data_IF_666759634765
#
_entry.id   IF_666759634765
#
_cell.length_a   1.000
_cell.length_b   1.000
_cell.length_c   1.000
_cell.angle_alpha   90.00
_cell.angle_beta   90.00
_cell.angle_gamma   90.00
#
_symmetry.space_group_name_H-M   'P 1'
#
loop_
_entity.id
_entity.type
_entity.pdbx_description
1 polymer ?
#
# COMPACT_ATOMS: atom_id res chain seq x y z
N UNK A 1 10.45 -10.21 8.48
CA UNK A 1 9.95 -9.32 7.36
C UNK A 1 8.66 -8.66 8.23
N UNK A 2 8.60 -7.53 7.51
CA UNK A 2 7.70 -6.03 8.60
C UNK A 2 6.46 -5.68 6.75
N UNK A 3 5.70 -5.64 6.80
CA UNK A 3 4.89 -4.67 5.78
C UNK A 3 3.98 -4.04 6.62
N UNK A 4 3.96 -2.82 6.37
CA UNK A 4 3.23 -1.30 6.31
C UNK A 4 2.12 -0.84 5.31
N UNK A 5 1.13 -1.52 5.67
CA UNK A 5 -0.27 -1.06 4.15
C UNK A 5 -0.61 0.39 4.63
N UNK A 6 -0.75 0.92 3.59
CA UNK A 6 -1.40 2.30 3.70
C UNK A 6 -2.40 2.13 2.56
N UNK A 7 -3.87 2.25 3.57
CA UNK A 7 -4.94 1.91 2.96
C UNK A 7 -5.82 2.93 3.55
N UNK A 8 -7.02 3.12 3.28
CA UNK A 8 -8.28 4.22 3.58
C UNK A 8 -9.54 3.07 4.17
N UNK A 9 -9.17 1.75 4.33
CA UNK A 9 -9.83 0.86 4.84
C UNK A 9 -9.61 -0.48 5.50
N UNK A 10 -8.50 0.17 7.12
CA UNK A 10 -7.60 -0.94 7.60
C UNK A 10 -8.04 -2.04 8.23
N UNK A 11 -9.63 -1.59 8.58
CA UNK A 11 -10.00 -2.81 9.17
C UNK A 11 -10.63 -3.99 8.13
N UNK A 12 -11.09 -3.69 6.99
CA UNK A 12 -11.14 -4.62 5.85
C UNK A 12 -9.61 -5.50 5.97
N UNK A 13 -9.03 -4.74 5.54
CA UNK A 13 -7.19 -5.39 5.33
C UNK A 13 -7.10 -6.44 6.71
N UNK A 14 -6.94 -5.74 7.75
CA UNK A 14 -7.22 -6.38 9.42
C UNK A 14 -7.87 -7.70 9.45
N UNK A 15 -9.05 -7.73 8.76
CA UNK A 15 -9.81 -8.67 8.96
C UNK A 15 -8.80 -10.30 8.16
N UNK A 16 -8.49 -9.48 6.85
CA UNK A 16 -8.30 -10.78 6.25
C UNK A 16 -6.46 -11.26 6.83
N UNK A 17 -5.90 -10.27 7.08
CA UNK A 17 -4.37 -10.30 7.91
C UNK A 17 -4.52 -10.73 8.88
N UNK A 18 -5.98 -10.83 9.81
CA UNK A 18 -5.94 -11.60 10.86
C UNK A 18 -6.48 -13.09 11.40
N UNK A 19 -6.88 -13.68 9.91
CA UNK A 19 -7.16 -14.98 9.78
C UNK A 19 -6.32 -15.77 9.27
N UNK A 20 -6.71 -16.99 9.43
CA UNK A 20 -5.95 -18.36 8.75
C UNK A 20 -4.41 -18.44 9.13
N UNK A 21 -3.74 -18.74 7.96
CA UNK A 21 -2.07 -18.94 7.97
C UNK A 21 -1.30 -17.90 8.48
N UNK A 22 -1.59 -16.39 7.63
CA UNK A 22 -1.52 -15.07 8.30
C UNK A 22 -1.34 -14.69 9.56
N UNK A 23 -2.73 -14.90 10.14
CA UNK A 23 -2.98 -14.68 11.53
C UNK A 23 -2.05 -15.66 12.47
N UNK A 24 -2.09 -16.52 11.99
CA UNK A 24 -1.00 -17.56 12.92
C UNK A 24 0.69 -16.98 12.63
N UNK A 25 0.99 -16.87 11.42
CA UNK A 25 2.32 -16.29 11.03
C UNK A 25 2.68 -14.83 12.10
N UNK A 26 1.85 -14.01 11.98
CA UNK A 26 1.56 -12.46 12.66
C UNK A 26 1.90 -12.93 14.45
N UNK A 27 1.20 -13.84 14.71
CA UNK A 27 1.17 -14.04 16.34
C UNK A 27 2.75 -14.91 16.89
N UNK A 28 3.13 -15.67 15.84
CA UNK A 28 4.64 -16.53 16.26
C UNK A 28 5.49 -15.23 15.57
N UNK A 29 5.17 -14.26 15.39
CA UNK A 29 6.24 -13.10 15.00
C UNK A 29 6.99 -13.53 13.74
N UNK A 30 6.60 -14.21 12.80
CA UNK A 30 7.25 -14.42 11.44
C UNK A 30 7.31 -13.35 11.16
N UNK A 31 6.29 -12.62 10.74
CA UNK A 31 5.57 -11.35 9.88
C UNK A 31 5.06 -10.71 10.77
N UNK A 32 5.60 -9.05 10.66
CA UNK A 32 4.75 -8.15 10.85
C UNK A 32 4.08 -7.23 9.90
N UNK A 33 2.76 -6.79 10.28
CA UNK A 33 1.60 -6.60 9.37
C UNK A 33 1.12 -5.44 10.38
N UNK A 34 1.15 -4.03 9.61
CA UNK A 34 0.64 -2.71 10.11
C UNK A 34 -0.04 -2.15 9.25
N UNK A 35 -1.11 -1.70 9.27
CA UNK A 35 -1.99 -1.25 8.46
C UNK A 35 -2.38 0.01 8.80
N UNK A 36 -2.43 1.47 8.30
CA UNK A 36 -2.25 2.91 8.56
C UNK A 36 -3.46 3.45 7.85
N UNK A 37 -4.33 4.01 8.35
CA UNK A 37 -5.63 4.55 7.79
C UNK A 37 -4.90 5.90 7.33
N UNK A 38 -4.83 6.17 6.24
CA UNK A 38 -4.52 7.48 5.40
C UNK A 38 -5.13 8.69 5.67
N UNK A 39 -6.28 8.77 5.83
CA UNK A 39 -7.52 9.72 6.06
C UNK A 39 -7.18 10.20 7.52
N UNK A 40 -6.50 9.61 8.95
CA UNK A 40 -5.68 10.24 10.19
C UNK A 40 -4.31 10.88 9.72
N UNK A 41 -3.83 10.77 7.78
CA UNK A 41 -2.78 11.81 8.28
C UNK A 41 -3.28 13.60 6.92
N UNK A 42 -4.38 13.68 7.24
CA UNK A 42 -5.28 14.93 6.36
C UNK A 42 -4.79 15.75 7.02
N UNK A 43 -4.36 17.26 7.10
CA UNK A 43 -4.87 18.47 7.74
C UNK A 43 -5.96 18.67 7.61
N UNK A 44 -7.12 18.42 6.56
CA UNK A 44 -8.48 18.52 6.70
C UNK A 44 -9.22 18.31 7.83
N UNK A 45 -10.35 19.09 8.24
CA UNK A 45 -10.99 19.24 9.56
C UNK A 45 -11.93 18.00 9.08
N UNK A 46 -12.51 17.59 7.46
CA UNK A 46 -13.21 17.09 6.98
C UNK A 46 -12.59 15.69 6.86
N UNK A 47 -11.37 15.24 7.17
CA UNK A 47 -10.60 14.11 6.88
C UNK A 47 -10.89 13.58 5.07
N UNK A 48 -11.14 14.80 4.70
CA UNK A 48 -10.68 14.67 3.12
C UNK A 48 -9.69 14.24 2.70
N UNK A 49 -9.40 13.11 1.74
CA UNK A 49 -8.00 12.76 1.30
C UNK A 49 -7.99 13.04 -0.63
N UNK A 50 -8.92 13.40 -0.97
CA UNK A 50 -9.21 13.46 -2.18
C UNK A 50 -9.41 14.80 -2.91
N UNK A 51 -9.07 14.78 -4.19
CA UNK A 51 -9.30 16.18 -4.60
C UNK A 51 -9.53 15.96 -6.04
N UNK A 52 -9.87 16.74 -6.75
CA UNK A 52 -10.20 17.03 -8.48
C UNK A 52 -8.77 17.06 -9.44
N UNK A 53 -8.71 16.02 -10.35
CA UNK A 53 -7.38 15.71 -11.23
C UNK A 53 -7.10 17.58 -11.56
N UNK A 54 -5.87 17.89 -11.49
CA UNK A 54 -5.02 18.87 -12.36
C UNK A 54 -5.47 18.64 -14.09
N UNK A 55 -6.39 19.66 -14.56
CA UNK A 55 -6.54 20.03 -16.05
C UNK A 55 -7.82 19.54 -15.80
N UNK A 56 -8.74 19.15 -15.28
CA UNK A 56 -9.85 18.81 -14.86
C UNK A 56 -10.28 17.31 -15.81
N UNK A 57 -11.23 16.41 -15.41
CA UNK A 57 -11.40 15.23 -15.27
C UNK A 57 -12.96 15.07 -14.88
N UNK A 58 -13.18 13.45 -14.87
CA UNK A 58 -14.25 13.14 -13.95
C UNK A 58 -13.35 12.63 -13.08
N UNK A 59 -14.23 12.10 -11.89
CA UNK A 59 -13.38 11.59 -10.71
C UNK A 59 -12.54 12.13 -9.36
N UNK A 60 -12.40 11.46 -8.95
CA UNK A 60 -11.11 11.93 -7.43
C UNK A 60 -9.97 11.41 -7.53
N UNK A 61 -8.83 12.16 -7.13
CA UNK A 61 -7.78 11.89 -7.07
C UNK A 61 -7.12 11.80 -5.41
N UNK A 62 -6.76 10.78 -5.20
CA UNK A 62 -6.26 10.67 -3.77
C UNK A 62 -4.49 11.49 -3.40
N UNK A 63 -4.86 12.99 -2.60
CA UNK A 63 -4.33 13.94 -2.51
C UNK A 63 -2.61 13.22 -2.11
N UNK A 64 -1.65 13.99 -2.73
CA UNK A 64 -0.43 13.86 -2.08
C UNK A 64 0.16 14.04 -1.19
N UNK A 65 -0.49 15.16 0.17
CA UNK A 65 -0.19 15.53 1.08
C UNK A 65 -0.44 14.11 2.41
N UNK A 66 -1.53 13.95 2.53
CA UNK A 66 -2.32 12.42 3.40
C UNK A 66 -0.78 11.67 2.97
N UNK A 67 -1.15 11.14 1.58
CA UNK A 67 -0.33 9.84 1.36
C UNK A 67 1.20 10.19 2.07
N UNK A 68 1.92 11.45 1.63
CA UNK A 68 3.52 11.65 1.94
C UNK A 68 3.33 11.91 3.29
N UNK A 69 2.41 12.30 4.18
CA UNK A 69 2.53 12.22 5.62
C UNK A 69 2.36 10.88 6.32
N UNK A 70 1.64 10.54 5.82
CA UNK A 70 1.82 8.37 6.06
C UNK A 70 2.97 7.83 6.02
N UNK A 71 3.63 8.05 4.66
CA UNK A 71 4.15 7.19 4.44
C UNK A 71 5.98 8.14 4.89
N UNK A 72 5.94 9.30 5.46
CA UNK A 72 6.93 9.63 5.98
C UNK A 72 6.97 9.48 7.92
N UNK A 73 5.79 9.17 8.46
CA UNK A 73 5.64 8.92 9.59
C UNK A 73 6.61 6.82 9.78
N UNK A 74 6.14 6.41 8.77
CA UNK A 74 6.12 5.29 8.34
C UNK A 74 8.06 5.15 8.88
N UNK A 75 8.52 5.94 7.20
CA UNK A 75 9.74 5.94 7.48
C UNK A 75 10.59 6.78 8.69
N UNK A 76 10.05 7.32 8.99
CA UNK A 76 10.57 8.11 10.79
C UNK A 76 10.69 6.46 11.66
N UNK A 77 9.54 5.67 12.20
CA UNK A 77 9.49 4.76 13.18
C UNK A 77 10.78 4.09 11.82
N UNK A 78 10.57 3.31 11.47
CA UNK A 78 11.67 2.68 10.31
C UNK A 78 13.50 3.32 10.86
N UNK A 79 13.07 4.55 11.23
CA UNK A 79 14.73 5.24 10.91
C UNK A 79 14.96 4.87 9.61
N UNK A 80 14.49 5.06 8.57
CA UNK A 80 15.25 4.78 7.05
C UNK A 80 13.85 4.84 6.23
N UNK A 81 14.69 5.23 4.83
CA UNK A 81 13.53 5.02 3.95
C UNK A 81 13.24 3.63 3.74
N UNK A 82 11.81 3.41 3.53
CA UNK A 82 11.34 2.03 3.25
C UNK A 82 11.31 1.85 1.63
N UNK A 83 11.26 0.67 1.17
CA UNK A 83 10.68 0.23 0.14
C UNK A 83 9.31 -0.02 -0.32
N UNK A 84 9.13 1.04 -1.24
CA UNK A 84 7.58 1.72 -0.91
C UNK A 84 7.06 1.03 -2.58
N UNK A 85 5.90 0.12 -2.27
CA UNK A 85 5.10 -0.31 -3.89
C UNK A 85 3.77 0.13 -4.24
N UNK A 86 4.17 0.62 -4.36
CA UNK A 86 2.21 0.86 -5.60
C UNK A 86 1.55 -0.01 -6.19
N UNK A 87 0.35 -0.48 -5.27
CA UNK A 87 -0.67 -1.57 -6.25
C UNK A 87 -1.41 -0.68 -6.92
N UNK A 88 -0.70 -0.95 -8.72
CA UNK A 88 -0.94 -0.08 -9.64
C UNK A 88 -1.80 -1.39 -10.99
N UNK A 89 -2.51 -1.24 -11.15
CA UNK A 89 -3.10 -2.21 -12.34
C UNK A 89 -1.51 -1.51 -13.91
N UNK A 90 -1.11 -0.72 -13.75
CA UNK A 90 -0.03 -0.52 -14.92
C UNK A 90 1.46 -0.94 -14.65
N UNK A 91 1.64 -1.61 -13.07
CA UNK A 91 2.79 -2.09 -12.98
C UNK A 91 2.95 -3.54 -13.30
N UNK A 92 4.06 -3.92 -13.38
CA UNK A 92 4.64 -5.13 -13.16
C UNK A 92 3.92 -6.45 -13.06
N UNK A 93 3.88 -7.22 -13.54
CA UNK A 93 2.70 -8.19 -13.02
C UNK A 93 3.55 -8.98 -11.90
N UNK A 94 2.73 -9.38 -10.65
CA UNK A 94 3.30 -9.61 -9.43
C UNK A 94 3.36 -12.07 -10.13
N UNK A 95 4.28 -11.62 -9.91
CA UNK A 95 4.54 -13.51 -10.02
C UNK A 95 4.97 -14.07 -8.81
N UNK A 96 5.34 -15.46 -8.51
CA UNK A 96 5.77 -16.50 -7.53
C UNK A 96 7.03 -15.97 -7.54
N UNK A 97 7.81 -15.42 -9.05
CA UNK A 97 9.69 -14.77 -8.70
C UNK A 97 9.55 -13.80 -8.14
N UNK A 98 8.89 -12.27 -8.55
CA UNK A 98 8.66 -11.36 -8.16
C UNK A 98 8.78 -11.15 -6.54
N UNK A 99 8.07 -11.86 -6.35
CA UNK A 99 7.49 -12.86 -4.37
C UNK A 99 8.57 -12.60 -3.21
N UNK A 100 9.32 -13.53 -4.72
CA UNK A 100 11.26 -14.12 -3.80
C UNK A 100 11.72 -13.10 -4.06
N UNK A 101 12.18 -12.40 -5.40
CA UNK A 101 12.81 -11.20 -5.61
C UNK A 101 12.93 -10.01 -4.38
N UNK A 102 11.69 -9.88 -3.89
CA UNK A 102 11.11 -8.82 -3.06
C UNK A 102 11.50 -9.24 -1.61
N UNK A 103 11.44 -10.43 -1.21
CA UNK A 103 11.32 -11.00 -0.20
C UNK A 103 12.80 -11.26 0.07
N UNK A 104 13.74 -11.61 -0.62
CA UNK A 104 15.04 -11.56 -0.46
C UNK A 104 15.90 -10.44 -0.71
N UNK A 105 15.22 -9.14 -1.00
CA UNK A 105 16.32 -7.95 -1.28
C UNK A 105 15.45 -6.91 0.34
N UNK A 106 14.25 -7.19 0.85
CA UNK A 106 13.80 -6.01 1.49
C UNK A 106 12.97 -7.06 2.85
N UNK A 107 13.68 -6.56 4.24
CA UNK A 107 12.92 -7.17 5.07
C UNK A 107 12.13 -5.74 5.36
N UNK A 108 11.58 -4.77 5.03
CA UNK A 108 10.90 -4.33 4.96
C UNK A 108 10.51 -3.62 3.71
N UNK A 109 8.67 -3.55 4.21
CA UNK A 109 7.87 -2.47 2.80
C UNK A 109 7.07 -1.79 2.81
N UNK A 110 6.72 -0.92 2.50
CA UNK A 110 5.23 -0.48 2.36
C UNK A 110 4.53 -0.75 1.32
N UNK A 111 3.67 -0.95 1.52
CA UNK A 111 2.15 -1.18 0.67
C UNK A 111 1.00 -0.15 0.29
N UNK A 112 1.01 0.53 -0.66
CA UNK A 112 -0.18 1.77 -0.91
C UNK A 112 -1.07 1.35 -1.82
N UNK A 113 -2.24 1.35 -1.25
CA UNK A 113 -3.44 1.10 -1.72
C UNK A 113 -4.03 2.22 -2.37
N UNK A 114 -3.69 2.42 -3.78
CA UNK A 114 -4.44 3.07 -4.39
C UNK A 114 -6.43 3.39 -4.09
N UNK A 115 -6.90 4.57 -4.22
CA UNK A 115 -8.11 4.59 -4.48
C UNK A 115 -8.92 5.42 -5.70
N UNK A 116 -9.84 5.57 -5.75
CA UNK A 116 -10.83 6.44 -6.51
C UNK A 116 -10.32 6.40 -7.91
N UNK A 117 -9.78 7.80 -8.92
CA UNK A 117 -8.89 7.52 -9.87
C UNK A 117 -7.47 7.24 -10.05
N UNK A 118 -7.04 7.22 -8.95
CA UNK A 118 -5.30 7.15 -8.73
C UNK A 118 -5.00 8.04 -7.91
N UNK A 119 -4.05 8.51 -7.57
CA UNK A 119 -2.76 8.73 -6.79
C UNK A 119 -2.31 10.40 -7.21
N UNK A 120 -2.00 11.14 -6.33
CA UNK A 120 -1.42 12.40 -7.23
C UNK A 120 0.24 11.86 -8.04
N UNK A 121 0.31 12.51 -8.65
CA UNK A 121 1.95 11.50 -9.66
C UNK A 121 2.98 11.94 -8.63
N UNK A 122 2.72 13.02 -7.81
CA UNK A 122 3.65 13.98 -7.12
C UNK A 122 4.23 13.03 -5.99
N UNK A 123 3.31 12.30 -5.88
CA UNK A 123 3.58 11.45 -4.16
C UNK A 123 4.11 9.96 -5.17
N UNK A 124 3.91 9.48 -6.11
CA UNK A 124 4.47 8.43 -6.88
C UNK A 124 5.83 8.68 -7.25
N UNK A 125 6.04 10.06 -7.92
CA UNK A 125 7.20 10.12 -8.31
C UNK A 125 8.53 10.31 -7.55
N UNK A 126 7.89 10.80 -5.54
CA UNK A 126 8.85 11.01 -4.42
C UNK A 126 8.69 10.11 -3.90
N UNK A 127 7.53 9.39 -3.48
CA UNK A 127 7.88 8.14 -2.31
C UNK A 127 8.18 6.58 -2.94
N UNK A 128 7.37 6.30 -4.16
CA UNK A 128 7.03 5.15 -4.67
C UNK A 128 8.62 5.05 -5.29
N UNK A 129 9.21 3.69 -5.22
CA UNK A 129 9.68 2.55 -5.72
C UNK A 129 9.87 1.99 -6.85
N UNK A 130 8.20 1.14 -7.14
CA UNK A 130 8.35 0.15 -8.24
C UNK A 130 5.97 0.38 -8.15
N UNK A 131 5.53 0.05 -9.47
CA UNK A 131 4.47 -0.27 -9.64
C UNK A 131 4.36 -1.51 -9.46
N UNK A 132 3.52 -2.51 -8.91
CA UNK A 132 3.15 -3.88 -8.90
C UNK A 132 1.34 -4.18 -9.07
N UNK A 133 1.02 -5.21 -10.38
CA UNK A 133 -0.04 -5.31 -10.59
C UNK A 133 -0.33 -6.88 -10.63
N UNK A 134 -1.66 -7.20 -9.88
CA UNK A 134 -2.18 -8.64 -9.77
C UNK A 134 -2.57 -9.07 -11.09
N UNK A 135 -2.43 -8.21 -12.07
CA UNK A 135 -3.05 -9.15 -13.62
C UNK A 135 -3.64 -8.08 -14.16
N UNK A 136 -4.19 -8.02 -15.42
CA UNK A 136 -4.48 -7.47 -16.21
C UNK A 136 -6.11 -7.43 -16.17
N UNK A 137 -6.55 -6.15 -15.30
CA UNK A 137 -7.62 -5.91 -14.92
C UNK A 137 -7.75 -4.88 -13.66
N UNK A 138 -8.71 -4.01 -13.93
CA UNK A 138 -9.04 -3.04 -13.04
C UNK A 138 -10.04 -3.01 -11.55
N UNK A 139 -9.70 -2.95 -10.04
CA UNK A 139 -10.05 -2.80 -9.26
C UNK A 139 -10.51 -1.25 -8.56
N UNK A 140 -11.68 -1.74 -7.59
CA UNK A 140 -11.65 -0.46 -7.18
C UNK A 140 -10.86 -0.02 -6.07
N UNK A 141 -9.95 -0.41 -6.05
CA UNK A 141 -8.52 -0.08 -4.90
C UNK A 141 -7.54 -1.02 -4.78
N UNK A 142 -6.57 -1.11 -4.44
CA UNK A 142 -5.02 -1.57 -3.89
C UNK A 142 -5.38 -2.53 -3.00
N UNK A 143 -6.91 -2.91 -2.22
CA UNK A 143 -6.54 -3.27 -0.90
C UNK A 143 -6.24 -5.12 -1.38
N UNK A 144 -7.12 -5.21 -2.02
CA UNK A 144 -7.06 -7.17 -2.55
C UNK A 144 -5.70 -7.21 -3.43
N UNK A 145 -4.92 -6.37 -4.42
CA UNK A 145 -3.60 -6.61 -4.39
C UNK A 145 -3.05 -6.63 -3.47
N UNK A 146 -2.74 -6.14 -1.87
CA UNK A 146 -1.95 -5.60 -1.36
C UNK A 146 -2.15 -6.83 -0.32
N UNK A 147 -3.19 -7.76 0.03
CA UNK A 147 -3.60 -8.92 0.24
C UNK A 147 -3.05 -10.36 -0.38
N UNK A 148 -3.45 -10.30 -1.47
CA UNK A 148 -2.87 -11.10 -2.33
C UNK A 148 -1.40 -11.22 -2.35
N UNK A 149 -0.55 -9.99 -2.35
CA UNK A 149 1.19 -10.42 -2.25
C UNK A 149 1.32 -10.77 -0.99
N UNK A 150 0.36 -10.40 0.15
CA UNK A 150 0.67 -10.87 1.60
C UNK A 150 0.48 -12.31 1.98
N UNK A 151 -0.28 -12.55 1.37
CA UNK A 151 -0.54 -14.32 1.05
C UNK A 151 -0.05 -15.44 0.38
N UNK A 152 0.74 -14.64 -0.84
CA UNK A 152 1.63 -15.30 -1.18
C UNK A 152 2.91 -16.48 -0.79
N UNK A 153 2.51 -17.56 -1.04
CA UNK A 153 3.50 -18.94 -0.22
C UNK A 153 4.82 -18.60 -0.72
N UNK A 154 5.85 -18.32 -0.31
CA UNK A 154 7.17 -18.24 -0.33
C UNK A 154 7.55 -20.05 -0.31
N UNK A 155 7.77 -21.08 -1.49
CA UNK A 155 8.12 -22.37 -1.35
C UNK A 155 9.23 -22.01 -1.88
#
# INVERSE_FOLDING_TARGET
MRIDIMTLFPDAVEAMMGSSIIGRARERGFVTIQTHQIRDYTTNKQMQVDDYPYGGGRGAVMQADPLYRCWQHICDEAGERVHTIYMSPCGRVLTQQVARELKAQYDHLILVCGHYEGVDQRFLDECVDEEISTGDFVLTGGEIPAVSYTHLRAH
#
